data_IF_633950779279
#
_entry.id   IF_633950779279
#
_cell.length_a   1.000
_cell.length_b   1.000
_cell.length_c   1.000
_cell.angle_alpha   90.00
_cell.angle_beta   90.00
_cell.angle_gamma   90.00
#
_symmetry.space_group_name_H-M   'P 1'
#
loop_
_entity.id
_entity.type
_entity.pdbx_description
1 polymer ?
#
# COMPACT_ATOMS: atom_id res chain seq x y z
N UNK A 1 -10.95 -7.02 -12.37
CA UNK A 1 -11.47 -5.64 -11.00
C UNK A 1 -10.80 -6.23 -9.71
N UNK A 2 -9.74 -7.42 -9.48
CA UNK A 2 -9.22 -7.69 -8.40
C UNK A 2 -8.47 -6.77 -8.06
N UNK A 3 -7.32 -5.72 -8.85
CA UNK A 3 -6.20 -5.44 -8.88
C UNK A 3 -6.64 -3.87 -7.90
N UNK A 4 -7.89 -3.58 -8.22
CA UNK A 4 -8.40 -2.04 -8.03
C UNK A 4 -9.02 -2.38 -6.47
N UNK A 5 -9.33 -3.46 -6.14
CA UNK A 5 -9.42 -4.18 -4.52
C UNK A 5 -8.27 -4.27 -3.69
N UNK A 6 -6.96 -4.41 -4.20
CA UNK A 6 -5.89 -4.65 -3.15
C UNK A 6 -5.74 -3.00 -2.64
N UNK A 7 -5.64 -1.65 -3.04
CA UNK A 7 -5.57 -0.50 -1.88
C UNK A 7 -6.17 -0.55 -1.05
N UNK A 8 -7.64 -1.33 -1.04
CA UNK A 8 -8.67 -1.63 -0.33
C UNK A 8 -7.70 -2.52 0.94
N UNK A 9 -7.20 -3.68 0.51
CA UNK A 9 -6.95 -4.54 1.06
C UNK A 9 -5.70 -3.85 2.22
N UNK A 10 -4.53 -3.41 1.09
CA UNK A 10 -3.49 -2.38 1.85
C UNK A 10 -4.16 -2.07 2.43
N UNK A 11 -4.95 -1.13 2.39
CA UNK A 11 -5.35 0.43 3.49
C UNK A 11 -6.53 -0.34 4.74
N UNK A 12 -6.46 -1.57 4.58
CA UNK A 12 -7.17 -2.39 5.99
C UNK A 12 -6.53 -2.93 7.04
N UNK A 13 -5.18 -3.42 6.28
CA UNK A 13 -3.66 -4.44 6.88
C UNK A 13 -2.70 -3.01 7.55
N UNK A 14 -2.89 -1.91 6.79
CA UNK A 14 -1.64 -0.31 7.76
C UNK A 14 -2.81 0.07 8.21
N UNK A 15 -4.19 0.26 7.81
CA UNK A 15 -4.85 1.60 8.52
C UNK A 15 -4.80 1.38 10.39
N UNK A 16 -4.83 -0.11 11.07
CA UNK A 16 -4.46 -0.10 12.14
C UNK A 16 -3.26 1.15 12.82
N UNK A 17 -2.39 1.05 12.15
CA UNK A 17 -1.56 2.00 12.28
C UNK A 17 -1.38 3.63 12.39
N UNK A 18 -2.97 3.89 12.15
CA UNK A 18 -3.77 5.11 12.38
C UNK A 18 -4.61 5.16 13.57
N UNK A 19 -5.68 4.02 13.29
CA UNK A 19 -6.23 3.88 14.72
C UNK A 19 -5.89 3.46 15.72
N UNK A 20 -5.15 2.90 16.10
CA UNK A 20 -3.92 2.97 16.96
C UNK A 20 -2.39 3.60 16.95
N UNK A 21 -3.03 4.62 16.19
CA UNK A 21 -1.37 5.31 16.14
C UNK A 21 -0.63 6.42 17.06
N UNK A 22 -1.87 6.71 17.32
CA UNK A 22 -1.43 8.17 18.56
C UNK A 22 -0.52 7.74 20.21
N UNK A 23 -1.09 6.52 20.00
CA UNK A 23 0.04 5.76 21.55
C UNK A 23 0.54 5.20 21.31
N UNK A 24 1.29 4.55 19.95
CA UNK A 24 2.16 4.09 19.61
C UNK A 24 3.33 4.76 19.15
N UNK A 25 2.70 6.18 18.51
CA UNK A 25 3.39 7.28 18.36
C UNK A 25 4.28 7.95 19.18
N UNK A 26 3.36 7.87 20.08
CA UNK A 26 4.10 8.79 21.46
C UNK A 26 5.16 7.60 22.11
N UNK A 27 4.94 6.53 22.39
CA UNK A 27 5.89 5.48 22.86
C UNK A 27 7.45 5.15 22.22
N UNK A 28 6.68 5.44 20.60
CA UNK A 28 8.45 5.55 19.34
C UNK A 28 9.03 6.74 19.79
N UNK A 29 8.45 7.90 20.15
CA UNK A 29 9.02 9.18 20.18
C UNK A 29 9.85 9.40 20.99
N UNK A 30 9.91 8.06 21.95
CA UNK A 30 10.45 8.18 23.29
C UNK A 30 11.68 7.58 23.11
N UNK A 31 12.29 6.22 21.92
CA UNK A 31 13.12 5.70 21.95
C UNK A 31 14.04 6.55 20.88
N UNK A 32 15.34 6.84 20.88
CA UNK A 32 15.88 7.40 19.71
C UNK A 32 15.99 6.51 18.35
N UNK A 33 15.39 7.35 17.30
CA UNK A 33 15.36 6.80 16.31
C UNK A 33 13.75 5.94 15.89
N UNK A 34 12.72 6.28 17.15
CA UNK A 34 11.86 5.06 16.59
C UNK A 34 10.74 5.62 15.92
N UNK A 35 10.67 6.91 15.45
CA UNK A 35 9.28 7.05 14.47
C UNK A 35 9.49 6.09 13.38
N UNK A 36 11.28 6.21 12.87
CA UNK A 36 11.65 5.97 11.80
C UNK A 36 11.28 4.33 11.99
N UNK A 37 11.78 3.63 13.20
CA UNK A 37 11.91 2.22 13.35
C UNK A 37 9.96 1.96 12.95
N UNK A 38 9.53 2.43 13.34
CA UNK A 38 7.76 2.39 13.66
C UNK A 38 7.44 2.02 12.39
N UNK A 39 7.78 2.94 11.00
CA UNK A 39 7.36 3.29 9.58
C UNK A 39 7.95 2.14 9.05
N UNK A 40 9.46 1.22 9.28
CA UNK A 40 9.71 0.31 8.45
C UNK A 40 9.02 -0.93 9.08
N UNK A 41 9.33 -1.05 10.66
CA UNK A 41 8.04 -2.43 11.09
C UNK A 41 6.99 -2.53 10.46
N UNK A 42 6.12 -1.02 10.18
CA UNK A 42 4.58 -1.56 9.62
C UNK A 42 4.62 -1.55 8.26
N UNK A 43 5.39 -0.87 7.47
CA UNK A 43 5.73 -1.38 6.35
C UNK A 43 6.20 -2.71 5.98
N UNK A 44 7.22 -3.61 6.73
CA UNK A 44 7.50 -5.04 6.86
C UNK A 44 6.24 -5.42 7.39
N UNK A 45 5.21 -5.19 8.37
CA UNK A 45 4.07 -5.53 8.80
C UNK A 45 3.14 -6.20 7.80
N UNK A 46 2.83 -5.05 7.13
CA UNK A 46 2.08 -4.90 5.99
C UNK A 46 2.57 -5.54 4.51
N UNK A 47 3.54 -5.81 4.55
CA UNK A 47 4.14 -7.00 3.20
C UNK A 47 3.82 -8.39 3.74
N UNK A 48 4.31 -8.44 5.38
CA UNK A 48 4.25 -10.15 5.57
C UNK A 48 2.43 -10.54 5.65
N UNK A 49 1.74 -9.62 5.75
CA UNK A 49 0.39 -9.98 5.79
C UNK A 49 -0.23 -9.97 4.54
N UNK A 50 -0.05 -8.75 3.57
CA UNK A 50 -0.32 -8.64 2.41
C UNK A 50 0.05 -9.83 1.31
N UNK A 51 1.71 -9.86 1.08
CA UNK A 51 2.10 -10.21 0.30
C UNK A 51 1.39 -11.99 -0.32
N UNK A 52 1.35 -12.78 1.01
CA UNK A 52 1.35 -14.16 0.55
C UNK A 52 -0.27 -14.35 0.84
N UNK A 53 -1.53 -13.21 0.88
CA UNK A 53 -2.86 -13.13 0.95
C UNK A 53 -2.79 -13.06 -1.09
N UNK A 54 -2.05 -11.99 -1.70
CA UNK A 54 -2.25 -11.97 -3.14
C UNK A 54 -1.43 -12.92 -3.59
N UNK A 55 -0.41 -13.67 -3.04
CA UNK A 55 0.67 -14.53 -4.02
C UNK A 55 -0.87 -16.13 -3.99
N UNK A 56 -1.32 -16.65 -3.09
CA UNK A 56 -2.43 -17.40 -2.69
C UNK A 56 -3.46 -17.14 -3.62
N UNK A 57 -4.58 -15.80 -3.53
CA UNK A 57 -5.00 -15.38 -4.93
C UNK A 57 -4.80 -15.10 -6.26
N UNK A 58 -3.39 -14.99 -6.37
CA UNK A 58 -2.99 -14.93 -7.78
C UNK A 58 -2.73 -15.86 -8.48
N UNK A 59 -2.40 -16.89 -7.87
CA UNK A 59 -1.95 -18.45 -8.45
C UNK A 59 -3.17 -19.46 -8.61
N UNK A 60 -4.13 -18.83 -7.42
CA UNK A 60 -5.81 -20.19 -7.54
C UNK A 60 -5.91 -19.23 -8.58
N UNK A 61 -5.87 -17.88 -8.78
CA UNK A 61 -6.54 -17.39 -10.23
C UNK A 61 -6.22 -17.69 -11.55
N UNK A 62 -5.07 -18.08 -11.39
CA UNK A 62 -4.13 -18.20 -12.56
C UNK A 62 -4.37 -19.44 -13.15
N UNK A 63 -4.38 -20.60 -12.41
CA UNK A 63 -4.21 -21.99 -12.25
C UNK A 63 -5.64 -22.19 -12.92
N UNK A 64 -6.71 -21.92 -12.90
CA UNK A 64 -7.77 -22.02 -13.28
C UNK A 64 -8.18 -21.61 -15.08
N UNK A 65 -7.10 -21.32 -15.50
CA UNK A 65 -6.43 -20.52 -16.88
C UNK A 65 -6.09 -22.19 -17.93
N UNK A 66 -6.67 -23.24 -18.45
CA UNK A 66 -5.85 -23.83 -18.95
C UNK A 66 -4.59 -23.49 -19.80
N UNK A 67 -4.65 -22.31 -20.24
CA UNK A 67 -3.91 -22.14 -21.35
C UNK A 67 -2.47 -21.03 -20.36
N UNK A 68 -2.50 -20.81 -19.63
CA UNK A 68 -1.41 -20.75 -18.57
C UNK A 68 -0.13 -21.28 -18.40
N UNK A 69 0.80 -21.02 -19.29
CA UNK A 69 1.92 -22.29 -18.75
C UNK A 69 2.79 -21.58 -17.13
N UNK A 70 3.84 -22.35 -16.66
CA UNK A 70 4.35 -22.19 -15.32
C UNK A 70 4.87 -21.11 -15.37
N UNK A 71 5.88 -20.65 -16.49
CA UNK A 71 6.65 -19.41 -16.22
C UNK A 71 5.89 -17.97 -16.52
N UNK A 72 4.65 -18.11 -16.91
CA UNK A 72 3.28 -17.09 -16.89
C UNK A 72 2.60 -17.05 -15.54
N UNK A 73 2.62 -18.01 -15.15
CA UNK A 73 1.88 -18.29 -14.03
C UNK A 73 3.00 -17.50 -13.17
N UNK A 74 4.33 -17.47 -12.83
CA UNK A 74 5.64 -16.92 -11.76
C UNK A 74 5.44 -15.50 -12.26
N UNK A 75 5.63 -15.27 -13.88
CA UNK A 75 5.89 -13.48 -13.92
C UNK A 75 4.38 -13.22 -13.49
N UNK A 76 3.37 -13.33 -13.98
CA UNK A 76 1.98 -12.88 -13.36
C UNK A 76 1.50 -12.46 -12.03
N UNK A 77 1.59 -13.38 -11.12
CA UNK A 77 2.03 -13.54 -9.34
C UNK A 77 2.92 -12.47 -9.61
N UNK A 78 3.95 -12.81 -9.63
CA UNK A 78 5.51 -12.04 -9.15
C UNK A 78 4.70 -10.27 -9.59
N UNK A 79 4.14 -10.23 -10.49
CA UNK A 79 3.50 -8.72 -10.89
C UNK A 79 2.76 -8.23 -9.85
N UNK A 80 1.53 -9.30 -9.82
CA UNK A 80 0.75 -9.26 -8.83
C UNK A 80 1.42 -8.19 -7.28
N UNK A 81 2.04 -9.27 -7.25
CA UNK A 81 2.79 -9.04 -5.73
C UNK A 81 3.74 -7.89 -5.53
N UNK A 82 4.36 -7.40 -6.61
CA UNK A 82 4.93 -5.97 -6.39
C UNK A 82 4.19 -5.14 -6.57
N UNK A 83 2.93 -4.94 -7.35
CA UNK A 83 1.81 -4.12 -7.13
C UNK A 83 1.77 -3.92 -5.86
N UNK A 84 0.97 -5.42 -4.91
CA UNK A 84 0.54 -5.10 -3.91
C UNK A 84 1.69 -4.77 -2.89
N UNK A 85 2.66 -4.70 -2.73
CA UNK A 85 3.93 -4.68 -2.16
C UNK A 85 3.43 -2.95 -2.11
N UNK A 86 3.83 -2.74 -3.48
CA UNK A 86 3.77 -0.81 -3.36
C UNK A 86 2.43 -0.30 -3.09
N UNK A 87 1.24 -1.20 -3.24
CA UNK A 87 -0.36 -0.44 -2.65
C UNK A 87 0.08 0.13 -0.84
N UNK A 88 0.75 -1.35 -0.50
CA UNK A 88 0.90 -0.99 1.09
C UNK A 88 1.93 -0.06 1.55
N UNK A 89 3.01 0.34 0.45
CA UNK A 89 3.91 1.48 0.59
C UNK A 89 3.35 2.79 0.73
N UNK A 90 2.37 3.12 0.04
CA UNK A 90 1.28 4.03 -0.34
C UNK A 90 0.29 4.18 0.37
N UNK A 91 -0.41 3.23 0.60
CA UNK A 91 -1.26 3.05 1.79
C UNK A 91 -0.30 3.59 3.19
N UNK A 92 0.47 2.84 3.57
CA UNK A 92 1.44 3.59 4.83
C UNK A 92 1.43 5.29 4.33
N UNK A 93 2.26 5.33 3.38
CA UNK A 93 2.39 6.87 3.37
C UNK A 93 1.23 7.67 2.96
N UNK A 94 0.46 7.84 2.80
CA UNK A 94 -1.17 8.39 2.68
C UNK A 94 -1.44 8.61 4.31
N UNK A 95 -1.38 7.20 5.24
CA UNK A 95 -2.17 7.46 6.51
C UNK A 95 -0.98 8.00 7.28
N UNK A 96 0.23 8.36 6.95
CA UNK A 96 0.88 8.88 7.42
C UNK A 96 0.86 10.88 7.17
N UNK A 97 0.48 10.85 6.19
CA UNK A 97 -0.04 12.35 5.82
C UNK A 97 -0.86 12.58 6.28
N UNK A 98 -2.34 11.89 6.08
CA UNK A 98 -3.23 12.21 7.12
C UNK A 98 -3.54 11.01 7.70
N UNK A 99 -3.23 11.01 9.20
CA UNK A 99 -3.53 10.26 10.11
C UNK A 99 -5.08 10.50 10.69
N UNK A 100 -5.61 8.87 10.66
CA UNK A 100 -7.06 9.52 11.26
C UNK A 100 -6.97 8.69 12.50
N UNK A 101 -6.42 9.41 13.92
CA UNK A 101 -6.69 9.30 15.18
C UNK A 101 -8.34 8.79 15.87
N UNK A 102 -9.15 9.19 15.00
CA UNK A 102 -10.54 8.64 15.45
C UNK A 102 -10.94 7.50 14.94
N UNK A 103 -11.09 6.67 15.85
CA UNK A 103 -11.93 5.17 16.24
C UNK A 103 -13.09 5.23 15.03
N UNK A 104 -13.55 6.34 14.32
CA UNK A 104 -14.43 6.31 13.37
C UNK A 104 -14.32 6.11 11.90
N UNK A 105 -14.77 4.76 11.62
CA UNK A 105 -14.46 4.11 10.78
C UNK A 105 -14.41 4.95 9.16
N UNK A 106 -15.41 6.01 9.17
CA UNK A 106 -15.82 7.10 8.25
C UNK A 106 -14.11 7.79 7.55
N UNK A 107 -13.18 8.18 8.22
CA UNK A 107 -12.12 8.37 8.31
C UNK A 107 -10.93 7.61 7.41
N UNK A 108 -11.10 5.95 7.89
CA UNK A 108 -10.20 5.17 7.27
C UNK A 108 -10.94 4.70 5.93
N UNK A 109 -11.72 4.65 5.83
CA UNK A 109 -13.18 4.27 4.34
C UNK A 109 -12.35 5.52 3.19
N UNK A 110 -12.59 7.08 3.93
CA UNK A 110 -12.24 8.04 3.14
C UNK A 110 -10.86 7.76 2.92
N UNK A 111 -9.66 7.30 3.49
CA UNK A 111 -8.10 7.41 2.79
C UNK A 111 -8.09 6.08 1.92
N UNK A 112 -8.93 4.96 2.14
CA UNK A 112 -8.90 4.05 1.14
C UNK A 112 -9.71 4.47 -0.03
N UNK A 113 -10.92 5.12 0.28
CA UNK A 113 -11.36 5.54 -1.25
C UNK A 113 -10.55 6.18 -2.03
N UNK A 114 -9.54 7.07 -1.43
CA UNK A 114 -8.46 8.07 -1.99
C UNK A 114 -7.40 7.23 -2.47
N UNK A 115 -6.74 6.39 -1.95
CA UNK A 115 -6.37 5.20 -2.23
C UNK A 115 -6.95 4.93 -3.93
N UNK A 116 -7.94 4.24 -3.56
CA UNK A 116 -8.77 3.50 -5.26
C UNK A 116 -8.48 4.28 -6.18
N UNK A 117 -8.92 5.68 -5.72
CA UNK A 117 -8.97 7.39 -7.09
C UNK A 117 -7.21 7.39 -7.55
N UNK A 118 -6.46 7.38 -6.68
CA UNK A 118 -5.12 7.40 -7.18
C UNK A 118 -4.52 6.48 -7.76
N UNK A 119 -5.09 5.14 -7.58
CA UNK A 119 -4.34 4.01 -7.83
C UNK A 119 -5.36 3.89 -9.31
N UNK A 120 -6.76 4.30 -9.90
CA UNK A 120 -7.03 4.22 -10.80
C UNK A 120 -6.94 5.46 -11.68
N UNK A 121 -6.45 6.70 -11.07
CA UNK A 121 -5.75 7.57 -11.88
C UNK A 121 -4.84 7.15 -12.11
N UNK A 122 -3.38 6.99 -11.72
CA UNK A 122 -1.95 6.75 -12.14
C UNK A 122 -2.14 5.15 -13.31
N UNK A 123 -2.75 4.12 -13.48
CA UNK A 123 -3.15 3.24 -14.09
C UNK A 123 -3.61 4.17 -15.45
N UNK A 124 -4.67 5.27 -15.59
CA UNK A 124 -5.12 5.97 -16.74
C UNK A 124 -4.02 6.67 -16.83
N UNK A 125 -3.46 7.07 -16.06
CA UNK A 125 -1.94 7.91 -17.16
C UNK A 125 -1.25 6.84 -18.03
N UNK A 126 -0.89 5.72 -17.11
CA UNK A 126 0.07 4.99 -17.87
C UNK A 126 -0.48 4.03 -18.89
N UNK A 127 -1.52 4.27 -19.52
CA UNK A 127 -2.24 3.62 -20.77
C UNK A 127 -2.51 4.95 -21.44
N UNK A 128 -3.21 6.06 -21.21
CA UNK A 128 -3.97 7.03 -22.30
C UNK A 128 -2.58 7.93 -22.31
N UNK A 129 -1.66 8.62 -21.45
CA UNK A 129 -0.69 9.55 -21.53
C UNK A 129 0.78 8.64 -22.55
N UNK A 130 0.87 7.83 -21.88
CA UNK A 130 2.51 6.93 -22.31
C UNK A 130 2.49 6.02 -23.02
N UNK A 131 1.17 5.42 -23.28
CA UNK A 131 0.82 4.41 -24.06
C UNK A 131 1.87 3.90 -23.52
N UNK A 132 1.92 3.14 -21.83
CA UNK A 132 2.60 1.31 -21.31
C UNK A 132 2.20 1.48 -20.12
N UNK A 133 1.23 0.52 -20.42
CA UNK A 133 0.46 -0.13 -19.14
C UNK A 133 1.83 -0.55 -17.63
N UNK A 134 2.89 -1.13 -18.26
CA UNK A 134 3.42 -1.39 -16.95
C UNK A 134 4.39 -0.32 -16.45
N UNK A 135 4.56 0.61 -17.00
CA UNK A 135 4.63 2.23 -16.43
C UNK A 135 3.98 2.52 -14.94
N UNK A 136 2.82 1.80 -14.94
CA UNK A 136 2.20 1.79 -13.83
C UNK A 136 2.96 1.45 -12.48
N UNK A 137 3.72 0.39 -12.38
CA UNK A 137 4.11 -0.25 -11.69
C UNK A 137 5.24 0.78 -11.12
N UNK A 138 6.03 1.20 -11.78
CA UNK A 138 7.23 2.14 -11.10
C UNK A 138 6.38 3.22 -10.48
N UNK A 139 5.33 3.86 -11.03
CA UNK A 139 4.69 5.24 -10.82
C UNK A 139 3.82 4.86 -9.21
N UNK A 140 3.16 3.55 -8.90
CA UNK A 140 2.52 3.42 -7.82
C UNK A 140 4.10 3.89 -6.80
N UNK A 141 4.83 2.59 -7.06
CA UNK A 141 6.25 3.07 -6.18
C UNK A 141 7.01 4.18 -5.99
N UNK A 142 7.06 5.25 -7.06
CA UNK A 142 7.50 6.53 -6.92
C UNK A 142 6.61 7.05 -5.67
N UNK A 143 5.32 6.95 -6.00
CA UNK A 143 4.33 8.05 -5.30
C UNK A 143 3.84 7.13 -3.68
N UNK A 144 4.10 6.09 -3.81
CA UNK A 144 4.73 5.46 -2.65
C UNK A 144 5.70 5.78 -1.45
N UNK A 145 7.14 5.95 -2.50
CA UNK A 145 8.08 6.34 -1.67
C UNK A 145 8.28 7.81 -1.32
N UNK A 146 7.55 8.73 -1.96
CA UNK A 146 7.25 9.95 -2.10
C UNK A 146 6.55 10.23 -0.74
N UNK A 147 5.17 9.57 -0.44
CA UNK A 147 4.24 9.57 0.08
C UNK A 147 4.78 9.30 1.73
N UNK A 148 5.99 8.24 1.52
CA UNK A 148 6.53 7.95 3.02
C UNK A 148 7.49 8.85 3.61
N UNK A 149 7.79 9.01 2.47
CA UNK A 149 9.07 10.15 3.15
C UNK A 149 8.82 11.79 3.26
N UNK A 150 7.52 12.25 3.04
CA UNK A 150 6.74 13.24 3.40
C UNK A 150 5.90 12.87 4.00
N UNK A 151 5.12 11.81 4.40
CA UNK A 151 4.22 11.24 5.63
C UNK A 151 5.41 11.20 6.96
N UNK A 152 6.65 10.65 6.89
CA UNK A 152 7.54 10.74 8.01
C UNK A 152 7.99 12.42 8.31
N UNK A 153 8.20 13.12 7.64
CA UNK A 153 8.39 14.53 7.69
C UNK A 153 7.34 14.95 8.44
N UNK A 154 6.05 14.92 7.81
CA UNK A 154 4.84 15.26 8.25
C UNK A 154 4.43 15.07 10.14
N UNK A 155 5.08 13.65 10.43
CA UNK A 155 5.08 13.09 11.49
C UNK A 155 5.89 13.82 12.69
N UNK A 156 7.69 14.28 12.11
CA UNK A 156 8.10 14.84 12.80
C UNK A 156 7.68 16.10 13.18
N UNK A 157 6.89 17.03 12.48
CA UNK A 157 6.40 17.98 12.63
C UNK A 157 5.16 18.79 13.36
N UNK A 158 4.49 17.33 13.78
CA UNK A 158 3.27 17.03 14.09
C UNK A 158 3.86 17.54 15.73
N UNK A 159 3.76 18.28 16.58
CA UNK A 159 3.79 18.86 18.44
C UNK A 159 2.78 18.49 18.39
#
# INVERSE_FOLDING_TARGET
MGIFSLPILAAFVVGEVTVRGKENLFMYRKAPLGEGRLIKGRLLQGWIVVIPIVAVYATISLILIPQVTFISLLTYAGLLVLIAAAYVALALGLFLLMPVFTEKPAGLMGNAMILTMVSVGLFMVSIIVFDLPLLYLPLIWLLGIVFLYLGKRNLSRIE
#
